data_IF_724971274677
#
_entry.id   IF_724971274677
#
_cell.length_a   1.000
_cell.length_b   1.000
_cell.length_c   1.000
_cell.angle_alpha   90.00
_cell.angle_beta   90.00
_cell.angle_gamma   90.00
#
_symmetry.space_group_name_H-M   'P 1'
#
loop_
_entity.id
_entity.type
_entity.pdbx_description
1 polymer ?
#
# COMPACT_ATOMS: atom_id res chain seq x y z
N UNK A 1 -16.24 -7.70 15.19
CA UNK A 1 -15.10 -7.71 13.70
C UNK A 1 -13.75 -6.58 14.00
N UNK A 2 -12.87 -7.49 13.80
CA UNK A 2 -11.60 -6.84 13.79
C UNK A 2 -11.01 -6.37 12.93
N UNK A 3 -10.56 -5.10 12.98
CA UNK A 3 -9.96 -4.70 11.94
C UNK A 3 -7.86 -4.60 11.84
N UNK A 4 -7.11 -4.73 11.16
CA UNK A 4 -6.21 -4.93 11.07
C UNK A 4 -5.25 -4.08 9.70
N UNK A 5 -4.87 -3.21 10.21
CA UNK A 5 -4.16 -1.98 9.08
C UNK A 5 -3.11 -2.61 8.72
N UNK A 6 -2.09 -2.24 7.47
CA UNK A 6 -1.20 -3.09 6.55
C UNK A 6 -0.87 -1.36 6.58
N UNK A 7 0.27 -1.30 6.57
CA UNK A 7 1.16 -0.23 5.97
C UNK A 7 1.88 -0.34 4.47
N UNK A 8 2.01 -0.18 3.16
CA UNK A 8 2.75 -0.85 2.51
C UNK A 8 3.56 0.45 1.79
N UNK A 9 5.04 0.37 1.71
CA UNK A 9 6.01 1.48 1.66
C UNK A 9 7.35 0.69 0.89
N UNK A 10 7.57 1.08 0.41
CA UNK A 10 9.12 0.77 -0.35
C UNK A 10 9.99 0.62 0.36
N UNK A 11 11.45 0.13 0.40
CA UNK A 11 12.79 -0.33 1.59
C UNK A 11 13.26 0.96 1.45
N UNK A 12 13.57 1.35 2.75
CA UNK A 12 14.25 2.43 3.21
C UNK A 12 14.74 2.02 4.47
N UNK A 13 16.11 3.04 4.89
CA UNK A 13 16.17 2.95 6.26
C UNK A 13 15.74 3.93 7.07
N UNK A 14 14.41 3.75 6.90
CA UNK A 14 13.84 4.48 8.05
C UNK A 14 13.23 3.62 9.02
N UNK A 15 12.71 3.88 10.69
CA UNK A 15 12.08 3.07 11.37
C UNK A 15 10.95 2.53 10.71
N UNK A 16 10.69 1.05 11.01
CA UNK A 16 9.46 0.28 10.65
C UNK A 16 7.90 1.13 11.31
N UNK A 17 8.19 1.45 12.29
CA UNK A 17 6.91 2.13 12.97
C UNK A 17 7.09 3.76 13.09
N UNK A 18 7.24 4.14 12.08
CA UNK A 18 8.27 5.70 12.04
C UNK A 18 7.21 6.46 10.89
N UNK A 19 6.73 8.12 11.34
CA UNK A 19 5.50 8.43 10.80
C UNK A 19 6.11 9.00 9.23
N UNK A 20 6.80 8.72 8.46
CA UNK A 20 7.49 8.73 7.38
C UNK A 20 7.93 7.31 6.92
N UNK A 21 7.78 7.54 5.53
CA UNK A 21 7.58 6.16 5.15
C UNK A 21 8.54 6.63 3.28
N UNK A 22 9.10 6.04 2.88
CA UNK A 22 9.35 5.51 1.56
C UNK A 22 8.22 5.65 0.49
N UNK A 23 7.94 6.33 -0.28
CA UNK A 23 7.21 6.59 -1.46
C UNK A 23 7.26 5.06 -2.41
N UNK A 24 6.22 3.94 -2.22
CA UNK A 24 6.06 3.20 -3.06
C UNK A 24 6.60 3.28 -4.08
N UNK A 25 6.55 4.05 -5.18
CA UNK A 25 6.97 4.14 -6.18
C UNK A 25 8.60 5.03 -6.47
N UNK A 26 8.32 6.34 -6.02
CA UNK A 26 9.64 6.91 -6.74
C UNK A 26 10.67 7.15 -5.20
N UNK A 27 10.11 6.50 -4.33
CA UNK A 27 10.94 6.29 -2.75
C UNK A 27 11.44 7.45 -1.65
N UNK A 28 10.81 8.67 -2.29
CA UNK A 28 10.55 10.02 -1.96
C UNK A 28 10.15 9.66 -0.27
N UNK A 29 10.64 10.60 0.71
CA UNK A 29 10.11 10.32 1.89
C UNK A 29 8.96 11.37 1.99
N UNK A 30 7.69 10.28 2.55
CA UNK A 30 5.82 11.05 2.69
C UNK A 30 5.62 10.89 3.98
N UNK A 31 4.74 11.13 4.61
CA UNK A 31 3.58 10.70 5.40
C UNK A 31 2.03 10.85 4.78
N UNK A 32 2.17 11.08 3.88
CA UNK A 32 0.97 10.79 2.87
C UNK A 32 0.80 9.44 2.24
N UNK A 33 -0.81 9.04 2.45
CA UNK A 33 -0.96 7.44 2.65
C UNK A 33 -2.32 7.44 1.35
N UNK A 34 -2.42 6.52 0.68
CA UNK A 34 -3.85 6.37 0.18
C UNK A 34 -4.58 4.83 0.49
N UNK A 35 -6.19 5.38 1.45
CA UNK A 35 -6.83 3.96 1.10
C UNK A 35 -6.75 2.94 -0.05
N UNK A 36 -6.11 2.02 -0.08
CA UNK A 36 -6.11 0.89 -1.39
C UNK A 36 -7.00 0.11 -1.44
N UNK A 37 -7.20 -0.73 -0.76
CA UNK A 37 -8.29 -2.01 -0.68
C UNK A 37 -8.45 -2.71 0.30
N UNK A 38 -9.55 -3.51 0.83
CA UNK A 38 -10.10 -3.85 2.02
C UNK A 38 -10.01 -5.65 1.30
N UNK A 39 -9.75 -6.63 2.13
CA UNK A 39 -9.58 -7.93 2.12
C UNK A 39 -10.24 -8.32 3.57
N UNK A 40 -11.65 -9.25 3.40
CA UNK A 40 -12.13 -9.62 4.36
C UNK A 40 -11.72 -11.19 4.19
N UNK A 41 -11.26 -11.74 5.46
CA UNK A 41 -10.99 -13.39 5.47
C UNK A 41 -10.55 -13.72 7.01
N UNK A 42 -11.99 -14.50 7.54
CA UNK A 42 -12.06 -15.21 8.59
C UNK A 42 -12.91 -13.64 9.21
N UNK A 43 -12.60 -13.48 10.59
CA UNK A 43 -12.88 -12.84 11.84
C UNK A 43 -12.58 -11.17 11.12
N UNK A 44 -11.62 -11.32 10.39
CA UNK A 44 -10.63 -9.85 10.29
C UNK A 44 -11.27 -9.16 8.81
N UNK A 45 -10.96 -7.94 9.12
CA UNK A 45 -11.27 -6.80 7.83
C UNK A 45 -9.37 -6.68 7.74
N UNK A 46 -8.87 -6.46 6.85
CA UNK A 46 -7.49 -6.42 6.69
C UNK A 46 -7.39 -5.11 5.57
N UNK A 47 -7.50 -3.54 5.72
CA UNK A 47 -7.26 -2.49 5.31
C UNK A 47 -5.56 -2.27 4.94
N UNK A 48 -5.50 -1.85 3.57
CA UNK A 48 -4.15 -1.80 2.98
C UNK A 48 -4.33 -0.32 2.95
N UNK A 49 -3.10 0.33 3.63
CA UNK A 49 -2.64 2.02 3.20
C UNK A 49 -1.33 2.18 2.46
N UNK A 50 -1.26 2.66 1.58
CA UNK A 50 0.08 3.00 0.53
C UNK A 50 0.36 3.91 0.90
N UNK A 51 2.09 4.30 1.03
CA UNK A 51 2.94 5.55 1.30
C UNK A 51 2.98 5.78 -0.17
N UNK A 52 2.37 7.22 -0.45
CA UNK A 52 2.34 7.98 -1.66
C UNK A 52 2.66 8.79 -1.46
N UNK A 53 4.08 9.98 -1.94
CA UNK A 53 3.79 11.10 -2.35
C UNK A 53 2.82 11.77 -3.13
N UNK A 54 2.44 13.22 -2.90
CA UNK A 54 1.52 13.89 -3.63
C UNK A 54 2.08 14.06 -4.72
N UNK A 55 2.95 14.07 -5.47
CA UNK A 55 3.59 13.72 -6.58
C UNK A 55 3.22 12.60 -7.12
N UNK A 56 3.38 11.71 -6.90
CA UNK A 56 3.26 10.34 -7.44
C UNK A 56 1.83 10.19 -7.43
N UNK A 57 1.09 10.64 -6.40
CA UNK A 57 -0.59 10.83 -6.14
C UNK A 57 -1.60 10.81 -6.96
N UNK A 58 -0.60 12.35 -7.72
CA UNK A 58 -1.25 13.17 -9.17
C UNK A 58 -1.08 12.39 -10.79
N UNK A 59 0.10 11.21 -10.39
CA UNK A 59 0.04 10.66 -11.53
C UNK A 59 -1.08 9.64 -12.12
N UNK A 60 -1.79 9.14 -11.21
CA UNK A 60 -3.19 7.99 -10.81
C UNK A 60 -3.94 8.49 -11.46
N UNK A 61 -4.05 9.87 -11.84
CA UNK A 61 -5.35 10.59 -12.32
C UNK A 61 -6.32 9.39 -13.52
N UNK A 62 -5.09 9.23 -14.26
CA UNK A 62 -6.01 8.56 -15.85
C UNK A 62 -5.32 6.87 -15.60
N UNK A 63 -7.21 6.38 -15.81
CA UNK A 63 -7.05 4.91 -15.62
C UNK A 63 -6.08 4.39 -16.11
N UNK A 64 -4.82 4.38 -17.22
CA UNK A 64 -3.88 3.75 -17.39
C UNK A 64 -2.86 3.57 -16.40
N UNK A 65 -2.32 4.71 -15.53
CA UNK A 65 -1.23 5.01 -14.89
C UNK A 65 -1.65 4.32 -13.56
N UNK A 66 -3.44 4.21 -13.33
CA UNK A 66 -3.89 3.92 -12.58
C UNK A 66 -3.44 2.72 -12.08
N UNK A 67 -4.06 1.49 -13.40
CA UNK A 67 -3.46 0.40 -13.65
C UNK A 67 -2.26 -0.67 -12.83
N UNK A 68 -1.51 0.29 -13.69
CA UNK A 68 0.17 0.10 -13.50
C UNK A 68 0.42 0.19 -12.06
N UNK A 69 -0.48 1.70 -11.71
CA UNK A 69 0.08 2.10 -9.91
C UNK A 69 -0.98 0.72 -9.15
N UNK A 70 -1.78 0.27 -9.43
CA UNK A 70 -2.93 -0.95 -8.53
C UNK A 70 -2.35 -2.37 -8.78
N UNK A 71 -1.36 -2.36 -9.92
CA UNK A 71 -0.65 -4.02 -10.22
C UNK A 71 0.46 -4.31 -9.56
N UNK A 72 1.33 -2.83 -9.70
CA UNK A 72 2.44 -2.74 -8.68
C UNK A 72 2.42 -2.61 -7.19
N UNK A 73 0.88 -2.75 -6.46
CA UNK A 73 0.34 -2.53 -4.93
C UNK A 73 -0.20 -3.98 -4.45
N UNK A 74 -0.74 -4.65 -5.74
CA UNK A 74 -1.54 -5.65 -5.78
C UNK A 74 -0.60 -6.76 -5.74
N UNK A 75 0.59 -6.67 -6.76
CA UNK A 75 1.68 -7.36 -6.70
C UNK A 75 2.65 -7.67 -5.39
N UNK A 76 2.71 -6.66 -4.77
CA UNK A 76 3.49 -6.18 -3.31
C UNK A 76 2.81 -7.04 -2.21
N UNK A 77 1.53 -6.61 -2.37
CA UNK A 77 0.63 -7.37 -1.20
C UNK A 77 0.29 -8.53 -1.49
N UNK A 78 0.33 -9.17 -2.30
CA UNK A 78 0.12 -10.80 -2.64
C UNK A 78 1.33 -11.07 -2.29
N UNK A 79 2.99 -10.66 -2.34
CA UNK A 79 4.13 -11.44 -1.93
C UNK A 79 4.17 -11.14 -0.61
N UNK A 80 3.66 -10.07 0.18
CA UNK A 80 4.00 -9.93 1.20
C UNK A 80 2.53 -10.60 2.83
N UNK A 81 1.71 -11.05 1.84
CA UNK A 81 0.29 -11.51 3.16
C UNK A 81 -0.11 -12.65 1.84
N UNK A 82 0.74 -13.45 1.40
CA UNK A 82 0.47 -14.81 0.64
C UNK A 82 -0.93 -15.38 1.55
N UNK A 83 -0.77 -15.66 2.43
CA UNK A 83 -2.28 -16.21 3.38
C UNK A 83 -3.29 -15.47 3.26
N UNK A 84 -3.61 -13.79 2.93
CA UNK A 84 -4.87 -13.52 2.68
C UNK A 84 -5.45 -13.72 1.16
N UNK A 85 -4.55 -14.32 0.29
CA UNK A 85 -5.00 -14.47 -0.99
C UNK A 85 -4.85 -15.60 -1.41
N UNK A 86 -4.34 -16.73 -0.95
CA UNK A 86 -4.57 -18.10 -1.01
C UNK A 86 -5.88 -19.05 -0.35
N UNK A 87 -6.91 -19.56 -1.32
CA UNK A 87 -7.89 -20.40 -0.93
C UNK A 87 -7.43 -21.28 -0.13
#
# INVERSE_FOLDING_TARGET
>A
MNIKQHYIYNFSDLPKEGWIQACIQCREFTSKEIFFKVVKKRQYIHEFYIHCCPRCKRRHTNIPNYIEFSDLCNKIIKKRYPNLFSS
#
